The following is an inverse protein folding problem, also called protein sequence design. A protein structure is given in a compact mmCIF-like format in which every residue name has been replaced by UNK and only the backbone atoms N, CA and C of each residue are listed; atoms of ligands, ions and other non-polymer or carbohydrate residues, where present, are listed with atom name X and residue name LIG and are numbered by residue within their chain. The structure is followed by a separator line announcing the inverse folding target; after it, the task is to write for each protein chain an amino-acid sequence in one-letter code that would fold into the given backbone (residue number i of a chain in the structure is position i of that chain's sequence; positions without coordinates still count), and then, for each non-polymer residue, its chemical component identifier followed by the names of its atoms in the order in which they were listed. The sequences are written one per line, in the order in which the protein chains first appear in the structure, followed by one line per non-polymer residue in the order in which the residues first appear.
data_IF_416631638322
#
_entry.id   IF_416631638322
#
_cell.length_a   1.000
_cell.length_b   1.000
_cell.length_c   1.000
_cell.angle_alpha   90.00
_cell.angle_beta   90.00
_cell.angle_gamma   90.00
#
_symmetry.space_group_name_H-M   'P 1'
#
loop_
_entity.id
_entity.type
_entity.pdbx_description
1 polymer ?
#
# COMPACT_ATOMS: atom_id res chain seq x y z
N UNK A 1 -3.43 -38.11 -14.57
CA UNK A 1 -3.80 -37.45 -12.97
C UNK A 1 -3.47 -35.86 -12.66
N UNK A 2 -5.00 -35.10 -13.19
CA UNK A 2 -4.77 -33.70 -12.85
C UNK A 2 -3.87 -33.30 -11.91
N UNK A 3 -3.07 -32.75 -11.68
CA UNK A 3 -2.58 -31.81 -10.76
C UNK A 3 -3.35 -30.65 -10.36
N UNK A 4 -3.75 -30.47 -9.30
CA UNK A 4 -4.39 -29.09 -9.48
C UNK A 4 -3.66 -28.74 -8.43
N UNK A 5 -2.67 -27.52 -8.86
CA UNK A 5 -2.47 -27.03 -7.57
C UNK A 5 -2.89 -26.53 -6.77
N UNK A 6 -2.38 -27.04 -5.53
CA UNK A 6 -2.78 -26.42 -4.07
C UNK A 6 -2.96 -24.99 -3.85
N UNK A 7 -3.99 -24.37 -3.83
CA UNK A 7 -4.16 -23.05 -3.56
C UNK A 7 -3.04 -22.58 -2.68
N UNK A 8 -2.06 -21.94 -2.42
CA UNK A 8 -1.13 -21.05 -1.99
C UNK A 8 -1.78 -20.32 -1.11
N UNK A 9 -1.72 -20.32 0.00
CA UNK A 9 -2.39 -19.96 1.15
C UNK A 9 -1.74 -18.58 1.11
N UNK A 10 -1.39 -17.93 0.71
CA UNK A 10 -0.41 -17.03 0.86
C UNK A 10 -0.88 -16.17 1.95
N UNK A 11 -0.37 -16.29 3.43
CA UNK A 11 -0.85 -15.23 4.41
C UNK A 11 0.38 -14.12 3.66
N UNK A 12 -0.99 -12.74 3.57
CA UNK A 12 -0.74 -11.69 3.36
C UNK A 12 0.77 -11.26 4.61
N UNK A 13 1.84 -10.82 3.99
CA UNK A 13 3.22 -10.54 4.98
C UNK A 13 3.87 -9.36 3.97
N UNK A 14 4.37 -8.27 4.65
CA UNK A 14 5.29 -7.47 4.43
C UNK A 14 6.81 -7.87 3.88
N UNK A 15 7.08 -9.11 4.49
CA UNK A 15 8.28 -9.43 4.57
C UNK A 15 8.60 -10.48 3.31
N UNK A 16 7.13 -10.46 2.82
CA UNK A 16 6.93 -11.42 1.22
C UNK A 16 6.83 -10.91 0.22
N UNK A 17 7.03 -9.20 0.56
CA UNK A 17 7.34 -8.19 -0.88
C UNK A 17 8.38 -8.84 -1.66
N UNK A 18 8.27 -8.95 -2.75
CA UNK A 18 7.22 -8.13 -4.07
C UNK A 18 5.72 -8.89 -4.20
N UNK A 19 5.31 -10.81 -3.46
CA UNK A 19 4.24 -11.22 -3.67
C UNK A 19 3.04 -10.37 -3.10
N UNK A 20 2.32 -10.33 -3.63
CA UNK A 20 1.40 -11.28 -4.11
C UNK A 20 1.62 -10.21 -5.70
N UNK A 21 2.04 -8.85 -5.96
CA UNK A 21 1.86 -7.40 -6.45
C UNK A 21 2.95 -8.49 -8.20
N UNK A 22 3.76 -9.32 -7.70
CA UNK A 22 5.02 -9.81 -8.59
C UNK A 22 4.43 -11.41 -8.62
N UNK A 23 4.49 -12.07 -9.87
CA UNK A 23 4.44 -13.21 -9.53
C UNK A 23 4.97 -13.86 -11.25
N UNK A 24 5.48 -14.95 -11.17
CA UNK A 24 6.82 -15.23 -11.84
C UNK A 24 7.71 -14.32 -12.26
N UNK A 25 7.91 -13.34 -11.81
CA UNK A 25 8.88 -12.44 -12.45
C UNK A 25 8.22 -11.18 -13.57
N UNK A 26 6.82 -11.09 -13.05
CA UNK A 26 5.97 -10.25 -14.48
C UNK A 26 4.77 -9.50 -12.97
N UNK A 27 4.58 -8.66 -12.96
CA UNK A 27 4.18 -7.68 -12.23
C UNK A 27 2.82 -8.75 -12.39
N UNK A 28 1.94 -8.57 -11.59
CA UNK A 28 0.68 -9.14 -11.86
C UNK A 28 -0.87 -8.51 -11.10
N UNK A 29 -1.24 -8.12 -12.67
CA UNK A 29 -2.66 -7.32 -12.39
C UNK A 29 -2.45 -6.11 -11.43
N UNK A 30 -1.82 -5.08 -11.44
CA UNK A 30 -1.11 -4.25 -10.30
C UNK A 30 -1.72 -2.83 -10.85
N UNK A 31 -2.54 -2.09 -9.91
CA UNK A 31 -3.05 -0.90 -10.44
C UNK A 31 -2.81 0.06 -8.99
N UNK A 32 -1.49 0.40 -9.41
CA UNK A 32 -0.85 2.26 -8.25
C UNK A 32 -2.19 3.01 -8.69
N UNK A 33 -2.47 3.60 -7.21
CA UNK A 33 -3.67 4.86 -7.29
C UNK A 33 -3.40 5.52 -6.42
N UNK A 34 -2.61 7.04 -7.36
CA UNK A 34 -1.86 8.35 -6.77
C UNK A 34 -3.14 9.10 -6.14
N UNK A 35 -2.98 10.44 -5.23
CA UNK A 35 -3.42 11.28 -4.84
C UNK A 35 -3.92 12.19 -6.22
N UNK A 36 -5.07 12.92 -6.56
CA UNK A 36 -5.31 13.61 -7.21
C UNK A 36 -4.72 14.79 -8.24
N UNK A 37 -4.29 15.21 -7.11
CA UNK A 37 -2.94 16.30 -6.83
C UNK A 37 -1.97 15.72 -6.16
N UNK A 38 -0.96 14.87 -6.90
CA UNK A 38 0.17 13.89 -5.85
C UNK A 38 1.10 14.99 -5.69
N UNK A 39 1.83 15.33 -4.83
CA UNK A 39 3.15 15.58 -4.49
C UNK A 39 4.29 15.50 -4.99
N UNK A 40 5.52 16.26 -5.09
CA UNK A 40 6.42 15.35 -5.69
C UNK A 40 6.96 14.25 -4.69
N UNK A 41 6.56 14.61 -3.28
CA UNK A 41 7.28 13.63 -1.98
C UNK A 41 6.43 12.14 -2.73
N UNK A 42 4.94 12.26 -2.59
CA UNK A 42 3.99 11.50 -2.91
C UNK A 42 4.44 10.34 -4.33
N UNK A 43 4.99 11.26 -5.39
CA UNK A 43 5.51 10.62 -6.31
C UNK A 43 6.72 9.84 -6.49
N UNK A 44 7.58 10.24 -5.60
CA UNK A 44 9.14 9.79 -5.23
C UNK A 44 8.66 8.85 -4.47
N UNK A 45 7.99 8.28 -3.34
CA UNK A 45 7.46 7.38 -2.43
C UNK A 45 6.95 6.30 -3.91
N UNK A 46 6.25 6.64 -4.10
CA UNK A 46 5.17 5.40 -5.68
C UNK A 46 6.37 4.73 -6.34
N UNK A 47 7.46 6.04 -7.01
CA UNK A 47 8.86 4.92 -7.96
C UNK A 47 9.19 4.63 -6.94
N UNK A 48 9.58 4.72 -5.72
CA UNK A 48 10.62 3.63 -4.53
C UNK A 48 9.84 2.35 -4.86
N UNK A 49 8.38 2.09 -4.44
CA UNK A 49 7.23 1.29 -4.20
C UNK A 49 8.14 0.57 -5.68
N UNK A 50 7.23 1.31 -6.45
CA UNK A 50 7.18 0.83 -7.92
C UNK A 50 9.18 0.04 -8.10
N UNK A 51 10.14 0.39 -7.62
CA UNK A 51 11.79 -0.13 -7.97
C UNK A 51 11.19 -1.05 -6.75
N UNK A 52 10.98 -1.41 -5.89
CA UNK A 52 10.96 -2.19 -4.80
C UNK A 52 10.78 -3.71 -5.45
N UNK A 53 9.02 -3.69 -5.70
CA UNK A 53 7.95 -4.31 -6.11
C UNK A 53 8.37 -5.22 -7.86
N UNK A 54 8.74 -4.00 -8.39
CA UNK A 54 9.56 -4.41 -9.76
C UNK A 54 11.11 -5.00 -10.10
N UNK A 55 11.60 -5.19 -8.68
CA UNK A 55 12.84 -6.20 -9.01
C UNK A 55 12.67 -7.34 -9.46
N UNK A 56 13.72 -7.48 -10.05
CA UNK A 56 13.79 -8.86 -11.28
C UNK A 56 12.71 -8.81 -11.96
N UNK A 57 11.57 -7.80 -12.23
CA UNK A 57 10.61 -8.38 -13.46
C UNK A 57 10.93 -8.31 -14.65
N UNK A 58 10.40 -8.70 -15.31
CA UNK A 58 9.90 -8.67 -16.70
C UNK A 58 9.34 -7.42 -17.39
N UNK A 59 9.44 -6.68 -18.44
CA UNK A 59 8.54 -5.64 -18.81
C UNK A 59 6.93 -5.85 -19.19
N UNK A 60 7.00 -7.53 -19.07
CA UNK A 60 5.62 -7.99 -19.32
C UNK A 60 4.48 -7.90 -18.85
N UNK A 61 4.79 -7.24 -17.77
CA UNK A 61 3.51 -7.30 -16.50
C UNK A 61 2.42 -6.58 -16.86
N UNK A 62 1.41 -6.59 -15.71
CA UNK A 62 -0.02 -6.14 -16.10
C UNK A 62 0.27 -5.03 -14.90
N UNK A 63 0.39 -3.21 -15.39
CA UNK A 63 0.71 -2.69 -13.95
C UNK A 63 0.00 -1.41 -15.06
N UNK A 64 -1.00 -0.89 -13.94
CA UNK A 64 -1.76 0.67 -14.64
C UNK A 64 -1.30 1.59 -13.18
N UNK A 65 -1.00 3.00 -13.45
CA UNK A 65 -1.62 4.09 -12.68
C UNK A 65 -2.21 4.67 -12.77
N UNK A 66 -3.11 5.18 -11.93
CA UNK A 66 -4.44 6.00 -11.65
C UNK A 66 -4.29 7.15 -10.99
N UNK A 67 -4.95 7.95 -11.29
CA UNK A 67 -5.49 9.22 -9.77
C UNK A 67 -6.77 8.27 -9.26
N UNK A 68 -6.59 8.93 -7.82
CA UNK A 68 -7.82 8.60 -6.88
C UNK A 68 -8.97 8.55 -7.84
N UNK A 69 -9.41 10.04 -8.37
CA UNK A 69 -10.68 10.66 -8.92
C UNK A 69 -11.24 9.54 -9.68
N UNK A 70 -9.93 8.52 -10.71
CA UNK A 70 -10.38 7.85 -11.46
C UNK A 70 -10.17 6.49 -11.72
N UNK A 71 -10.52 5.91 -10.13
CA UNK A 71 -10.90 4.98 -9.68
C UNK A 71 -12.05 5.00 -9.36
N UNK A 72 -12.48 3.83 -10.13
CA UNK A 72 -13.77 3.00 -10.06
C UNK A 72 -13.53 0.83 -9.45
N UNK A 73 -14.51 1.00 -8.40
CA UNK A 73 -14.15 -0.23 -8.14
C UNK A 73 -14.31 -1.30 -8.75
N UNK A 74 -15.67 -1.62 -10.12
CA UNK A 74 -16.16 -2.10 -11.36
C UNK A 74 -15.01 -2.10 -11.87
N UNK A 75 -14.37 -1.57 -12.66
CA UNK A 75 -13.26 -1.24 -13.30
C UNK A 75 -11.95 -2.17 -12.43
N UNK A 76 -11.31 -1.79 -11.49
CA UNK A 76 -10.14 -1.61 -10.81
C UNK A 76 -10.26 -2.93 -9.68
N UNK A 77 -11.03 -3.59 -9.10
CA UNK A 77 -11.46 -4.12 -7.80
C UNK A 77 -10.97 -5.43 -8.09
N UNK A 78 -10.90 -6.18 -9.03
CA UNK A 78 -10.10 -7.61 -9.18
C UNK A 78 -8.84 -7.19 -9.62
N UNK A 79 -8.32 -6.15 -9.17
CA UNK A 79 -6.39 -5.94 -9.59
C UNK A 79 -6.46 -5.80 -7.67
N UNK A 80 -4.46 -6.57 -7.55
CA UNK A 80 -4.01 -5.81 -6.57
C UNK A 80 -3.54 -4.20 -6.48
N UNK A 81 -4.00 -4.04 -5.92
CA UNK A 81 -4.42 -2.68 -5.41
C UNK A 81 -2.98 -1.73 -4.64
N UNK A 82 -2.64 -0.71 -5.06
CA UNK A 82 -0.90 0.00 -4.24
C UNK A 82 -2.04 1.46 -3.94
N UNK A 83 -2.15 1.82 -2.97
CA UNK A 83 -2.30 3.48 -2.85
C UNK A 83 -1.96 3.56 -2.34
N UNK A 84 -1.39 5.12 -2.85
CA UNK A 84 -0.13 5.68 -2.43
C UNK A 84 -0.42 7.64 -2.18
N UNK A 85 -0.06 7.91 -1.01
CA UNK A 85 -0.49 9.73 -1.11
C UNK A 85 -0.79 9.75 0.53
N UNK A 86 -1.05 11.00 0.78
CA UNK A 86 -1.63 12.32 1.90
C UNK A 86 -3.02 11.28 1.97
N UNK A 87 -2.76 11.05 3.26
CA UNK A 87 -4.47 10.99 3.61
C UNK A 87 -5.82 11.68 3.33
N UNK A 88 -5.47 13.07 3.56
CA UNK A 88 -6.35 14.30 3.11
C UNK A 88 -6.67 14.32 1.54
N UNK A 89 -6.03 13.91 0.73
CA UNK A 89 -5.68 14.16 -0.48
C UNK A 89 -5.85 12.94 -1.79
N UNK A 90 -6.20 11.40 -0.62
CA UNK A 90 -6.39 10.35 -1.80
C UNK A 90 -7.63 10.16 -1.03
N UNK A 91 -8.56 10.53 -1.77
CA UNK A 91 -10.21 9.87 -2.26
C UNK A 91 -10.59 8.73 -1.85
N UNK A 92 -9.53 7.53 -2.57
CA UNK A 92 -9.45 6.44 -2.11
C UNK A 92 -8.67 5.97 -1.24
N UNK A 93 -8.13 6.68 -0.38
CA UNK A 93 -7.66 6.50 1.59
C UNK A 93 -8.95 6.88 2.10
N UNK A 94 -9.84 7.72 1.80
CA UNK A 94 -10.76 7.67 2.38
C UNK A 94 -11.99 6.95 2.44
N UNK A 95 -12.21 6.23 1.06
CA UNK A 95 -13.32 5.18 0.74
C UNK A 95 -12.56 3.77 1.47
N UNK A 96 -11.17 3.57 1.78
CA UNK A 96 -10.94 1.95 2.22
C UNK A 96 -10.42 2.30 4.09
N UNK A 97 -10.66 3.54 4.33
CA UNK A 97 -10.33 4.13 5.58
C UNK A 97 -10.67 3.15 6.84
N UNK A 98 -12.07 2.51 6.56
CA UNK A 98 -12.62 1.98 7.69
C UNK A 98 -11.95 0.47 7.86
N UNK A 99 -11.39 -0.35 6.70
CA UNK A 99 -11.01 -1.66 6.50
C UNK A 99 -9.45 -1.64 6.72
N UNK A 100 -8.95 -0.37 6.93
CA UNK A 100 -7.34 -0.40 7.15
C UNK A 100 -6.95 -1.20 8.91
N UNK A 101 -6.12 -1.96 9.15
CA UNK A 101 -5.62 -2.28 10.09
C UNK A 101 -5.42 -0.92 11.33
N UNK A 102 -4.71 0.12 10.48
CA UNK A 102 -4.60 1.50 11.46
C UNK A 102 -5.48 2.19 10.57
N UNK A 103 -6.41 2.85 10.87
CA UNK A 103 -7.29 3.85 10.73
C UNK A 103 -6.80 5.50 10.47
N UNK A 104 -7.16 6.07 9.47
CA UNK A 104 -7.20 7.39 10.42
C UNK A 104 -8.25 8.22 10.54
N UNK A 105 -8.06 9.06 11.36
CA UNK A 105 -9.73 9.95 11.93
C UNK A 105 -10.62 10.21 11.06
N UNK A 106 -11.70 10.58 11.56
CA UNK A 106 -13.13 10.78 10.36
C UNK A 106 -12.42 12.23 9.59
N UNK A 107 -11.47 13.31 10.12
CA UNK A 107 -10.59 14.32 9.18
C UNK A 107 -9.93 13.79 8.35
N UNK A 108 -9.01 12.77 8.47
CA UNK A 108 -7.94 12.19 7.50
C UNK A 108 -6.53 12.99 7.97
N UNK A 109 -6.60 13.53 9.57
CA UNK A 109 -5.66 14.66 9.70
C UNK A 109 -4.62 14.08 10.05
N UNK A 110 -5.06 12.82 11.19
CA UNK A 110 -4.01 11.98 12.07
C UNK A 110 -4.32 10.13 12.00
N UNK A 111 -3.81 9.56 12.27
CA UNK A 111 -4.04 8.06 12.97
C UNK A 111 -4.85 8.30 13.68
N UNK A 112 -6.31 7.31 13.88
CA UNK A 112 -6.96 6.83 14.95
C UNK A 112 -6.34 5.91 15.88
N UNK A 113 -6.34 6.86 17.19
CA UNK A 113 -5.89 5.76 18.73
C UNK A 113 -6.61 3.96 18.41
N UNK A 114 -6.25 3.50 18.58
CA UNK A 114 -6.45 1.85 18.56
C UNK A 114 -6.02 1.09 20.05
N UNK A 115 -6.60 0.11 20.06
CA UNK A 115 -6.25 -1.01 20.99
C UNK A 115 -4.41 -1.63 20.53
N UNK A 116 -4.36 -1.50 19.56
CA UNK A 116 -3.22 -1.93 18.72
C UNK A 116 -1.86 -0.94 18.65
N UNK A 117 -2.48 0.62 18.87
CA UNK A 117 -1.79 1.60 18.26
C UNK A 117 -1.99 2.63 19.24
N UNK A 118 -0.83 2.85 20.84
CA UNK A 118 -1.27 4.21 21.68
C UNK A 118 -0.25 4.66 21.32
N UNK A 119 -0.43 6.14 21.00
CA UNK A 119 0.56 7.29 20.36
C UNK A 119 -0.05 8.64 21.04
N UNK A 120 1.19 9.13 21.16
CA UNK A 120 0.90 10.89 21.19
C UNK A 120 -0.10 11.79 20.04
N UNK A 121 -0.61 12.61 20.55
CA UNK A 121 -1.10 13.05 19.29
C UNK A 121 -0.25 13.44 18.19
N UNK A 122 1.08 14.11 18.80
CA UNK A 122 1.79 14.70 18.17
C UNK A 122 2.56 13.29 16.93
N UNK A 123 2.48 12.41 17.73
CA UNK A 123 3.01 11.17 17.06
C UNK A 123 2.21 10.84 15.27
N UNK A 124 0.51 10.77 16.43
CA UNK A 124 -0.25 10.31 15.29
C UNK A 124 -0.24 11.35 14.38
N UNK A 125 -0.12 12.39 14.38
CA UNK A 125 -0.41 13.51 13.09
C UNK A 125 1.31 12.86 12.29
N UNK A 126 2.06 13.18 12.97
CA UNK A 126 3.70 13.08 11.70
C UNK A 126 3.92 10.86 11.46
N UNK A 127 3.01 10.36 12.25
CA UNK A 127 3.24 8.55 11.56
C UNK A 127 2.99 8.48 10.31
N UNK A 128 3.58 7.61 9.88
CA UNK A 128 3.07 7.15 8.08
C UNK A 128 2.77 5.71 8.40
N UNK A 129 2.22 4.98 7.40
CA UNK A 129 2.24 3.52 7.59
C UNK A 129 1.78 3.08 6.40
N UNK A 130 2.84 2.15 6.05
CA UNK A 130 2.89 1.02 5.28
C UNK A 130 1.69 -0.73 5.55
N UNK A 131 0.73 -0.38 4.83
CA UNK A 131 -0.15 -1.88 5.46
C UNK A 131 -0.49 -3.11 4.03
N UNK A 132 -0.36 -3.75 4.17
CA UNK A 132 -0.12 -4.74 3.69
C UNK A 132 -2.15 -5.42 3.89
N UNK A 133 -2.60 -5.77 3.24
CA UNK A 133 -4.05 -6.47 3.66
C UNK A 133 -5.09 -7.35 2.08
N UNK A 134 -5.63 -7.98 2.76
CA UNK A 134 -7.03 -8.28 1.48
C UNK A 134 -7.21 -6.66 1.21
N UNK A 135 -8.00 -6.87 -0.55
CA UNK A 135 -8.85 -6.08 -0.90
C UNK A 135 -10.23 -5.70 -0.15
N UNK A 136 -10.50 -4.88 -0.09
CA UNK A 136 -11.96 -4.68 0.35
C UNK A 136 -13.53 -4.90 -0.60
N UNK A 137 -12.37 -4.80 -1.95
CA UNK A 137 -13.24 -4.97 -3.51
C UNK A 137 -13.11 -6.28 -3.51
N UNK A 138 -11.94 -7.51 -3.14
CA UNK A 138 -12.19 -8.79 -4.03
C UNK A 138 -11.00 -9.44 -2.94
N UNK A 139 -11.50 -10.25 -2.14
CA UNK A 139 -10.61 -11.03 -1.17
C UNK A 139 -9.49 -11.71 -1.52
N UNK A 140 -9.53 -12.29 -2.87
CA UNK A 140 -8.75 -12.83 -3.18
C UNK A 140 -7.36 -11.54 -3.63
N UNK A 141 -7.74 -10.56 -3.94
CA UNK A 141 -6.50 -9.57 -4.73
C UNK A 141 -5.69 -8.71 -2.31
N UNK A 142 -4.82 -8.29 -3.52
CA UNK A 142 -4.01 -7.72 -2.04
C UNK A 142 -4.48 -5.90 -2.46
N UNK A 143 -4.43 -5.55 -0.99
CA UNK A 143 -4.37 -3.43 -1.07
C UNK A 143 -2.72 -3.64 -0.26
N UNK A 144 -1.98 -2.83 -0.65
CA UNK A 144 -1.10 -2.18 -0.16
C UNK A 144 -1.07 -0.69 -0.01
N UNK A 145 -1.29 -0.56 1.09
CA UNK A 145 -0.86 1.09 1.50
C UNK A 145 0.21 1.70 2.21
N UNK A 146 0.57 3.04 1.20
CA UNK A 146 1.74 3.37 1.78
C UNK A 146 1.33 5.20 1.92
N UNK A 147 0.55 5.75 3.20
CA UNK A 147 0.14 7.07 3.79
C UNK A 147 0.73 7.66 4.60
N UNK A 148 0.44 9.09 4.75
CA UNK A 148 0.65 9.82 5.94
C UNK A 148 -0.46 10.50 6.20
N UNK A 149 -0.61 11.35 7.11
CA UNK A 149 -1.06 12.47 7.26
C UNK A 149 -0.83 13.79 6.99
N UNK A 150 1.20 13.36 6.94
CA UNK A 150 1.67 14.85 6.72
C UNK A 150 2.89 14.26 5.70
N UNK A 151 3.27 15.10 4.84
CA UNK A 151 4.67 15.14 4.51
C UNK A 151 5.89 15.10 4.79
N UNK A 152 6.03 15.24 5.83
CA UNK A 152 7.13 14.68 6.84
C UNK A 152 6.90 13.24 7.16
N UNK A 153 5.64 12.95 7.42
CA UNK A 153 5.41 11.06 7.64
C UNK A 153 5.73 10.00 6.53
N UNK A 154 5.31 11.18 5.10
CA UNK A 154 5.54 10.40 3.87
C UNK A 154 7.18 10.63 3.69
N UNK A 155 8.18 11.27 4.26
CA UNK A 155 9.44 11.79 3.93
C UNK A 155 10.38 10.54 4.77
N UNK A 156 9.56 10.08 6.39
CA UNK A 156 9.88 9.30 7.09
C UNK A 156 9.83 7.89 6.68
N UNK A 157 8.48 7.52 5.92
CA UNK A 157 8.41 6.06 5.08
C UNK A 157 9.34 6.19 4.17
N UNK A 158 9.53 7.30 3.23
CA UNK A 158 10.37 7.17 2.33
C UNK A 158 12.01 6.56 2.58
N UNK A 159 12.33 7.22 3.85
CA UNK A 159 13.79 7.05 4.23
C UNK A 159 13.80 5.50 4.82
N UNK A 160 12.54 4.93 5.43
CA UNK A 160 12.75 3.38 6.08
C UNK A 160 13.00 2.46 5.05
N UNK A 161 12.63 3.47 4.14
CA UNK A 161 12.24 1.94 3.00
C UNK A 161 13.60 2.12 1.97
N UNK A 162 14.17 3.17 2.44
CA UNK A 162 15.62 2.98 1.70
C UNK A 162 16.83 2.39 1.72
N UNK A 163 16.50 1.60 2.94
CA UNK A 163 17.44 0.79 3.36
C UNK A 163 17.15 -0.52 3.09
N UNK A 164 18.40 -1.16 2.76
CA UNK A 164 18.01 -2.98 2.56
C UNK A 164 17.70 -3.55 3.95
N UNK A 165 18.67 -2.95 4.98
CA UNK A 165 17.88 -3.54 6.50
C UNK A 165 16.99 -3.32 6.82
N UNK A 166 15.95 -2.54 6.74
CA UNK A 166 14.77 -1.91 7.19
C UNK A 166 13.84 -3.00 6.00
N UNK A 167 14.42 -3.06 4.74
CA UNK A 167 13.24 -3.96 4.12
C UNK A 167 13.28 -5.64 4.90
N UNK A 168 14.22 -6.08 5.21
CA UNK A 168 13.95 -7.32 6.32
C UNK A 168 13.34 -7.16 7.41
N UNK A 169 12.95 -6.34 8.42
CA UNK A 169 12.46 -5.91 9.07
C UNK A 169 10.97 -5.64 9.42
N UNK A 170 10.60 -5.56 7.76
CA UNK A 170 8.67 -5.28 7.85
C UNK A 170 8.43 -7.11 7.57
N UNK A 171 8.05 -6.60 9.11
CA UNK A 171 7.66 -7.95 9.81
C UNK A 171 5.68 -7.78 9.84
N UNK A 172 5.22 -9.19 9.88
CA UNK A 172 4.07 -8.71 9.59
C UNK A 172 3.08 -7.73 8.38
N UNK A 173 1.76 -7.46 8.60
CA UNK A 173 1.15 -6.95 7.86
C UNK A 173 0.73 -5.05 7.95
N UNK A 174 1.86 -4.68 8.91
CA UNK A 174 1.85 -2.93 9.08
C UNK A 174 2.93 -2.67 9.37
N UNK A 175 3.66 -1.64 8.54
CA UNK A 175 4.56 -0.75 9.71
C UNK A 175 4.34 0.72 9.51
N UNK A 176 4.34 0.88 11.00
CA UNK A 176 4.31 2.53 11.06
C UNK A 176 4.80 3.24 11.71
#
# INVERSE_FOLDING_TARGET
SLYLPAGENTTLNLANLPAPFQRASRMNNVVMILSDDATQTELTLAGRIMAMLGAGSTPYGLLKVIRAENFQAAAYGNSNLIVVGLSDRNSVLKQINPYLHFQYTDDMTSLAESTKLVMTADYAHEASVLQLMKSPYNETMALLTASAATEAGLQNLMARLSTEKNRWSLGKEALV
#
